data_IF_338052507873
#
_entry.id   IF_338052507873
#
_cell.length_a   1.000
_cell.length_b   1.000
_cell.length_c   1.000
_cell.angle_alpha   90.00
_cell.angle_beta   90.00
_cell.angle_gamma   90.00
#
_symmetry.space_group_name_H-M   'P 1'
#
loop_
_entity.id
_entity.type
_entity.pdbx_description
1 polymer ?
#
# COMPACT_ATOMS: atom_id res chain seq x y z
N UNK A 1 -19.69 24.92 -10.79
CA UNK A 1 -19.10 24.47 -10.09
C UNK A 1 -18.35 24.46 -8.67
N UNK A 2 -17.63 26.20 -9.13
CA UNK A 2 -16.95 27.28 -8.25
C UNK A 2 -17.12 27.09 -6.96
N UNK A 3 -18.02 27.34 -6.87
CA UNK A 3 -18.76 27.32 -5.44
C UNK A 3 -18.33 26.24 -4.02
N UNK A 4 -18.58 25.54 -4.67
CA UNK A 4 -18.39 23.99 -3.84
C UNK A 4 -16.85 23.46 -3.35
N UNK A 5 -16.00 24.23 -4.96
CA UNK A 5 -14.39 24.33 -4.67
C UNK A 5 -14.30 25.24 -3.87
N UNK A 6 -14.61 26.59 -3.54
CA UNK A 6 -14.49 26.78 -2.35
C UNK A 6 -14.95 27.04 -1.36
N UNK A 7 -15.83 26.88 -1.17
CA UNK A 7 -16.39 25.90 0.17
C UNK A 7 -15.39 24.94 1.01
N UNK A 8 -15.17 23.75 0.08
CA UNK A 8 -13.96 22.68 0.50
C UNK A 8 -12.54 23.75 1.08
N UNK A 9 -12.27 24.66 0.70
CA UNK A 9 -11.22 25.37 0.94
C UNK A 9 -11.27 26.36 2.74
N UNK A 10 -12.74 26.17 3.26
CA UNK A 10 -12.83 26.41 4.61
C UNK A 10 -12.32 25.87 5.48
N UNK A 11 -12.44 25.78 6.62
CA UNK A 11 -11.79 25.34 7.54
C UNK A 11 -13.35 24.22 8.05
N UNK A 12 -14.32 25.10 8.45
CA UNK A 12 -15.84 24.45 8.46
C UNK A 12 -16.14 23.83 7.14
N UNK A 13 -16.10 24.30 5.99
CA UNK A 13 -15.91 22.89 4.82
C UNK A 13 -15.34 21.99 4.75
N UNK A 14 -14.26 21.75 5.12
CA UNK A 14 -12.95 20.77 5.49
C UNK A 14 -13.42 19.85 6.27
N UNK A 15 -13.68 20.16 8.05
CA UNK A 15 -14.18 19.74 8.89
C UNK A 15 -15.95 18.51 8.19
N UNK A 16 -16.75 19.16 7.77
CA UNK A 16 -18.20 19.03 6.95
C UNK A 16 -18.15 18.07 6.18
N UNK A 17 -16.79 18.14 5.37
CA UNK A 17 -16.43 16.93 3.98
C UNK A 17 -16.07 16.24 5.15
N UNK A 18 -14.53 16.11 6.00
CA UNK A 18 -14.36 14.48 6.84
C UNK A 18 -15.77 14.01 7.57
N UNK A 19 -16.50 14.83 8.24
CA UNK A 19 -17.39 14.20 8.35
C UNK A 19 -18.82 13.27 7.57
N UNK A 20 -18.59 14.01 6.37
CA UNK A 20 -19.63 13.21 5.62
C UNK A 20 -18.82 12.47 4.65
N UNK A 21 -17.62 12.26 4.61
CA UNK A 21 -16.72 11.39 3.78
C UNK A 21 -16.91 9.62 5.24
N UNK A 22 -16.92 10.31 6.50
CA UNK A 22 -16.86 9.05 7.46
C UNK A 22 -18.14 8.46 7.47
N UNK A 23 -19.32 9.36 7.51
CA UNK A 23 -20.64 8.60 7.14
C UNK A 23 -21.04 7.79 6.10
N UNK A 24 -19.95 8.73 4.50
CA UNK A 24 -19.93 7.97 3.83
C UNK A 24 -19.63 6.42 3.63
N UNK A 25 -18.72 6.39 4.38
CA UNK A 25 -17.78 4.94 4.44
C UNK A 25 -18.55 4.35 5.43
N UNK A 26 -19.28 4.49 6.44
CA UNK A 26 -19.98 4.00 7.21
C UNK A 26 -21.19 3.00 6.66
N UNK A 27 -22.46 4.26 5.49
CA UNK A 27 -23.20 3.41 4.90
C UNK A 27 -22.39 2.89 3.41
N UNK A 28 -21.54 2.71 3.08
CA UNK A 28 -20.70 1.88 1.93
C UNK A 28 -20.85 2.42 0.47
N UNK A 29 -21.12 4.33 0.92
CA UNK A 29 -21.24 5.26 -0.80
C UNK A 29 -20.06 6.09 -0.19
N UNK A 30 -19.00 5.60 0.05
CA UNK A 30 -17.64 6.66 0.18
C UNK A 30 -16.89 6.59 -1.26
N UNK A 31 -17.43 5.63 -2.55
CA UNK A 31 -17.09 5.14 -3.59
C UNK A 31 -17.66 6.27 -4.47
N UNK A 32 -18.93 6.70 -4.14
CA UNK A 32 -19.54 7.89 -4.49
C UNK A 32 -19.34 9.05 -4.10
N UNK A 33 -18.35 9.60 -3.44
CA UNK A 33 -18.03 10.93 -2.85
C UNK A 33 -16.82 10.81 -3.72
N UNK A 34 -16.58 12.33 -4.23
CA UNK A 34 -15.03 12.32 -4.64
C UNK A 34 -13.97 12.81 -4.01
N UNK A 35 -13.41 11.68 -3.74
CA UNK A 35 -12.03 11.54 -2.65
C UNK A 35 -11.01 12.25 -3.30
N UNK A 36 -10.42 13.30 -2.43
CA UNK A 36 -9.16 13.70 -3.07
C UNK A 36 -7.68 12.73 -2.73
N UNK A 37 -8.47 11.67 -2.26
CA UNK A 37 -7.53 10.70 -2.88
C UNK A 37 -7.20 10.13 -3.79
N UNK A 38 -6.19 9.66 -4.72
CA UNK A 38 -6.72 9.14 -6.37
C UNK A 38 -6.38 7.81 -5.71
N UNK A 39 -5.20 7.27 -5.13
CA UNK A 39 -4.90 5.82 -4.42
C UNK A 39 -4.89 5.59 -3.12
N UNK A 40 -4.47 4.18 -2.90
CA UNK A 40 -4.13 4.02 -1.92
C UNK A 40 -3.30 2.28 -2.32
N UNK A 41 -1.80 2.34 -1.15
CA UNK A 41 -0.96 1.08 -1.23
C UNK A 41 -0.74 0.86 0.14
N UNK A 42 -1.22 -0.07 0.65
CA UNK A 42 -0.95 -0.05 2.42
C UNK A 42 -1.17 0.94 3.11
N UNK A 43 -0.49 2.16 3.99
CA UNK A 43 -0.46 2.85 4.88
C UNK A 43 -0.35 4.58 3.30
N UNK A 44 0.31 3.99 2.47
CA UNK A 44 0.31 4.99 1.83
C UNK A 44 -1.13 5.87 0.90
N UNK A 45 -1.58 6.66 1.15
CA UNK A 45 -2.89 7.24 0.63
C UNK A 45 -2.11 8.28 -0.61
N UNK A 46 -2.28 8.19 -2.00
CA UNK A 46 -1.82 9.37 -2.81
C UNK A 46 -2.91 10.00 -3.03
N UNK A 47 -2.80 11.71 -3.20
CA UNK A 47 -3.94 12.38 -2.63
C UNK A 47 -3.47 13.79 -3.30
N UNK A 48 -3.99 14.71 -3.79
CA UNK A 48 -3.60 16.12 -4.36
C UNK A 48 -4.68 16.98 -3.01
N UNK A 49 -4.71 17.62 -2.41
CA UNK A 49 -4.91 18.76 -1.69
C UNK A 49 -4.47 20.05 -1.57
N UNK A 50 -4.96 21.26 -1.00
CA UNK A 50 -4.55 22.55 -1.04
C UNK A 50 -3.44 21.84 0.51
N UNK A 51 -3.34 21.00 1.25
CA UNK A 51 -2.46 21.07 2.42
C UNK A 51 -1.64 19.82 2.03
N UNK A 52 -1.81 18.98 1.77
CA UNK A 52 -1.00 17.71 1.29
C UNK A 52 -0.87 17.18 -0.59
N UNK A 53 -0.24 17.31 -1.09
CA UNK A 53 0.54 17.22 -2.31
C UNK A 53 1.23 15.23 -2.27
N UNK A 54 1.04 14.27 -2.62
CA UNK A 54 1.37 13.02 -2.89
C UNK A 54 1.03 12.03 -3.66
N UNK A 55 1.61 12.26 -4.70
CA UNK A 55 1.72 11.10 -5.98
C UNK A 55 2.80 10.54 -5.99
N UNK A 56 2.41 9.55 -7.23
CA UNK A 56 2.59 8.95 -7.94
C UNK A 56 3.60 8.77 -9.08
N UNK A 57 4.89 8.80 -9.59
CA UNK A 57 5.44 9.11 -11.04
C UNK A 57 5.77 7.53 -11.46
N UNK A 58 5.98 8.10 -12.88
CA UNK A 58 6.73 6.66 -13.36
C UNK A 58 6.85 5.28 -13.44
N UNK A 59 4.95 5.28 -13.33
CA UNK A 59 4.24 4.16 -13.32
C UNK A 59 3.96 2.82 -14.22
N UNK A 60 5.25 1.86 -13.82
CA UNK A 60 5.43 0.96 -14.43
C UNK A 60 5.25 -0.59 -14.65
N UNK A 61 4.28 -1.24 -15.05
CA UNK A 61 3.46 -2.76 -15.05
C UNK A 61 3.77 -3.53 -16.04
N UNK A 62 4.86 -4.51 -15.28
CA UNK A 62 5.41 -6.29 -16.32
C UNK A 62 4.46 -6.88 -15.76
N UNK A 63 3.92 -7.62 -16.95
CA UNK A 63 3.78 -8.66 -16.55
C UNK A 63 4.22 -9.83 -17.84
N UNK A 64 4.58 -11.17 -16.63
CA UNK A 64 5.47 -12.01 -17.97
C UNK A 64 4.56 -13.48 -17.76
N UNK A 65 4.81 -14.22 -19.03
CA UNK A 65 3.75 -15.02 -19.05
C UNK A 65 5.07 -16.23 -19.47
N UNK A 66 4.78 -17.42 -18.86
CA UNK A 66 6.05 -18.93 -19.02
C UNK A 66 5.64 -19.31 -20.43
N UNK A 67 6.03 -19.35 -21.71
CA UNK A 67 5.73 -20.75 -22.69
C UNK A 67 7.11 -21.48 -22.67
N UNK A 68 6.49 -22.72 -22.91
CA UNK A 68 7.95 -23.70 -23.51
C UNK A 68 7.82 -23.72 -25.00
N UNK A 69 8.80 -23.55 -25.63
CA UNK A 69 9.59 -24.07 -26.88
C UNK A 69 10.03 -25.08 -27.35
N UNK A 70 9.03 -25.33 -28.37
CA UNK A 70 9.15 -27.04 -29.08
C UNK A 70 9.88 -26.73 -30.32
N UNK A 71 10.95 -26.99 -30.84
CA UNK A 71 11.53 -26.76 -31.88
C UNK A 71 10.86 -27.69 -32.84
N UNK A 72 10.56 -27.34 -34.06
CA UNK A 72 10.32 -28.16 -35.46
C UNK A 72 10.91 -28.11 -36.61
N UNK A 73 11.49 -28.92 -37.19
CA UNK A 73 12.39 -28.84 -37.91
C UNK A 73 11.58 -28.20 -39.47
N UNK A 74 12.68 -26.95 -39.86
CA UNK A 74 12.03 -26.65 -41.25
C UNK A 74 10.85 -25.79 -40.95
N UNK A 75 10.43 -25.31 -39.83
CA UNK A 75 9.84 -24.38 -39.32
C UNK A 75 9.98 -23.36 -38.07
N UNK A 76 9.22 -22.47 -38.23
CA UNK A 76 9.02 -21.91 -36.66
C UNK A 76 8.90 -22.44 -35.36
N UNK A 77 9.10 -22.46 -34.13
CA UNK A 77 9.39 -23.04 -33.05
C UNK A 77 7.90 -23.02 -32.52
N UNK A 78 7.51 -23.79 -32.06
CA UNK A 78 5.72 -24.16 -31.40
C UNK A 78 5.96 -23.84 -30.02
N UNK A 79 5.31 -22.57 -29.46
CA UNK A 79 5.20 -22.00 -28.18
C UNK A 79 3.57 -23.12 -27.62
N UNK A 80 4.52 -23.29 -26.45
CA UNK A 80 3.35 -23.90 -25.33
C UNK A 80 2.80 -23.02 -24.01
N UNK A 81 2.12 -22.80 -23.86
CA UNK A 81 1.20 -21.41 -22.79
C UNK A 81 1.89 -22.35 -21.04
N UNK A 82 2.45 -22.01 -20.68
CA UNK A 82 2.41 -22.91 -19.07
C UNK A 82 1.91 -22.27 -18.17
N UNK A 83 2.15 -20.72 -18.27
CA UNK A 83 0.68 -20.43 -16.94
C UNK A 83 1.65 -18.71 -16.80
N UNK A 84 0.76 -18.02 -15.97
CA UNK A 84 1.20 -16.21 -15.66
C UNK A 84 2.76 -16.78 -15.08
N UNK A 85 3.55 -16.05 -14.98
CA UNK A 85 4.63 -15.43 -14.07
C UNK A 85 4.57 -14.15 -13.21
N UNK A 86 5.28 -13.62 -12.39
CA UNK A 86 5.44 -13.18 -11.75
C UNK A 86 4.96 -11.40 -12.53
N UNK A 87 4.27 -10.81 -11.61
CA UNK A 87 3.95 -9.79 -12.08
C UNK A 87 4.49 -8.66 -11.03
N UNK A 88 4.74 -7.34 -12.21
CA UNK A 88 5.71 -6.39 -11.26
C UNK A 88 5.39 -5.01 -11.56
N UNK A 89 5.74 -4.15 -10.28
CA UNK A 89 5.22 -3.03 -10.41
C UNK A 89 6.27 -1.98 -10.03
N UNK A 90 6.59 -1.30 -10.94
CA UNK A 90 7.59 -0.25 -9.79
C UNK A 90 6.77 1.20 -10.43
N UNK A 91 7.40 2.59 -9.64
CA UNK A 91 7.20 3.55 -9.23
C UNK A 91 7.92 4.65 -8.49
N UNK A 92 8.00 5.61 -8.97
CA UNK A 92 8.48 6.56 -7.77
C UNK A 92 7.87 7.71 -6.92
N UNK A 93 8.16 8.05 -5.98
CA UNK A 93 7.73 9.25 -5.29
C UNK A 93 8.40 10.07 -4.84
N UNK A 94 7.95 11.50 -4.70
CA UNK A 94 8.60 12.66 -4.92
C UNK A 94 8.38 13.14 -2.92
N UNK A 95 8.52 13.49 -2.26
CA UNK A 95 8.76 13.84 -1.02
C UNK A 95 9.03 15.21 -1.11
N UNK A 96 8.27 16.02 -0.51
CA UNK A 96 8.56 17.13 -0.15
C UNK A 96 7.88 17.86 1.24
N UNK A 97 8.55 18.44 1.89
CA UNK A 97 8.25 19.13 3.27
C UNK A 97 7.47 20.40 3.02
N UNK A 98 7.68 20.83 2.09
CA UNK A 98 6.89 21.92 1.80
C UNK A 98 5.46 21.88 0.71
N UNK A 99 5.02 20.58 0.35
CA UNK A 99 3.76 20.23 0.16
C UNK A 99 3.23 19.61 1.10
N UNK A 100 3.37 19.67 2.59
CA UNK A 100 2.67 19.03 3.38
C UNK A 100 2.96 17.33 3.93
N UNK A 101 4.26 17.29 3.18
CA UNK A 101 4.54 15.73 3.32
C UNK A 101 5.51 15.84 4.35
N UNK A 102 6.04 14.86 5.28
CA UNK A 102 7.11 14.64 6.42
C UNK A 102 7.65 13.60 5.77
N UNK A 103 9.23 13.56 4.32
CA UNK A 103 9.38 12.34 3.93
C UNK A 103 10.50 11.86 4.52
N UNK A 104 10.58 12.14 5.83
CA UNK A 104 11.39 11.08 6.55
C UNK A 104 10.43 10.33 7.22
N UNK A 105 8.98 10.41 7.90
CA UNK A 105 8.06 9.69 8.69
C UNK A 105 7.46 9.05 7.35
N UNK A 106 7.59 9.49 6.60
CA UNK A 106 6.69 8.92 5.17
C UNK A 106 7.42 7.29 4.38
N UNK A 107 8.55 7.85 4.45
CA UNK A 107 9.75 6.80 4.19
C UNK A 107 10.21 5.86 5.13
N UNK A 108 9.91 5.88 6.53
CA UNK A 108 10.18 5.28 7.38
C UNK A 108 8.40 4.24 7.10
N UNK A 109 7.70 4.77 7.25
CA UNK A 109 6.53 4.15 7.20
C UNK A 109 6.50 2.75 5.46
N UNK A 110 6.93 3.00 5.00
CA UNK A 110 7.18 1.85 3.51
C UNK A 110 8.59 1.27 3.79
N UNK A 111 9.47 1.80 4.66
CA UNK A 111 10.92 0.62 4.95
C UNK A 111 9.99 -0.31 5.85
N UNK A 112 8.88 -0.01 7.04
CA UNK A 112 8.44 -1.08 7.55
C UNK A 112 7.63 -1.94 7.32
N UNK A 113 6.83 -1.47 6.24
CA UNK A 113 5.74 -2.06 5.45
C UNK A 113 6.71 -3.43 4.33
N UNK A 114 7.94 -2.91 4.22
CA UNK A 114 8.66 -3.66 3.47
C UNK A 114 9.62 -4.89 4.59
N UNK A 115 9.55 -4.25 5.99
CA UNK A 115 9.88 -5.29 6.72
C UNK A 115 9.58 -6.18 7.33
N UNK A 116 8.28 -5.67 7.67
CA UNK A 116 7.43 -6.34 7.52
C UNK A 116 7.11 -7.76 7.04
N UNK A 117 7.54 -7.50 5.75
CA UNK A 117 6.38 -8.36 4.62
C UNK A 117 5.07 -7.97 4.45
N UNK A 118 4.54 -7.19 4.62
CA UNK A 118 3.13 -6.95 4.14
C UNK A 118 2.61 -7.37 2.84
N UNK A 119 1.61 -7.60 2.62
CA UNK A 119 0.42 -7.81 1.45
C UNK A 119 -0.53 -6.94 1.68
N UNK A 120 -0.30 -6.05 0.60
CA UNK A 120 -1.25 -5.15 0.47
C UNK A 120 -1.94 -4.95 -0.78
N UNK A 121 -3.32 -4.54 -0.89
CA UNK A 121 -3.69 -4.02 -2.50
C UNK A 121 -3.88 -2.58 -2.48
N UNK A 122 -2.99 -2.96 -3.72
CA UNK A 122 -2.81 -1.05 -4.83
C UNK A 122 -4.26 -0.85 -4.96
N UNK A 123 -4.37 0.23 -4.49
CA UNK A 123 -5.85 0.60 -5.50
C UNK A 123 -5.55 2.00 -6.16
N UNK A 124 -6.28 2.23 -7.26
CA UNK A 124 -6.49 3.34 -8.17
C UNK A 124 -7.60 3.43 -8.04
N UNK A 125 -8.02 4.82 -8.09
CA UNK A 125 -9.56 5.15 -8.31
C UNK A 125 -10.38 4.49 -7.33
N UNK A 126 -10.42 3.87 -6.82
CA UNK A 126 -11.63 3.12 -6.17
C UNK A 126 -11.43 1.67 -6.21
N UNK A 127 -10.82 1.20 -7.55
CA UNK A 127 -10.41 -0.13 -8.06
C UNK A 127 -8.97 -0.70 -7.32
N UNK A 128 -9.15 -2.22 -6.91
CA UNK A 128 -7.64 -3.16 -6.42
C UNK A 128 -7.40 -3.59 -8.13
N UNK A 129 -5.70 -3.23 -7.69
CA UNK A 129 -4.99 -3.37 -9.03
C UNK A 129 -4.49 -4.93 -8.88
N UNK A 130 -5.01 -5.55 -9.87
CA UNK A 130 -4.55 -7.15 -10.37
C UNK A 130 -5.02 -8.27 -9.63
N UNK A 131 -6.47 -7.97 -9.17
CA UNK A 131 -6.82 -8.55 -7.85
C UNK A 131 -6.15 -9.63 -7.07
N UNK A 132 -4.90 -8.94 -6.64
CA UNK A 132 -4.34 -9.72 -5.75
C UNK A 132 -3.58 -8.75 -4.78
N UNK A 133 -2.76 -9.23 -3.59
CA UNK A 133 -1.64 -8.29 -2.80
C UNK A 133 -0.91 -7.95 -3.71
N UNK A 134 -0.12 -6.92 -3.22
CA UNK A 134 1.08 -6.80 -3.76
C UNK A 134 1.63 -6.99 -2.31
N UNK A 135 3.65 -6.93 -2.68
CA UNK A 135 4.59 -6.90 -1.97
C UNK A 135 5.13 -6.11 -1.73
N UNK A 136 6.02 -5.08 -1.31
CA UNK A 136 7.33 -4.58 -1.48
C UNK A 136 8.74 -5.56 -1.83
N UNK A 137 9.52 -5.27 -2.43
CA UNK A 137 10.62 -6.60 -2.53
C UNK A 137 11.44 -5.25 -2.86
N UNK A 138 11.72 -3.95 -3.68
CA UNK A 138 12.76 -3.09 -3.16
C UNK A 138 12.42 -1.86 -3.08
N UNK A 139 13.29 -1.20 -2.17
CA UNK A 139 12.78 0.27 -2.03
C UNK A 139 14.07 1.10 -2.00
N UNK A 140 14.46 2.20 -3.06
CA UNK A 140 15.36 3.20 -2.76
C UNK A 140 15.20 4.44 -2.03
N UNK A 141 16.16 5.19 -1.65
CA UNK A 141 15.51 5.95 -1.22
C UNK A 141 17.33 7.30 -1.55
N UNK A 142 16.71 8.47 -2.34
CA UNK A 142 17.57 9.41 -2.82
C UNK A 142 17.23 10.29 -1.92
N UNK A 143 17.53 11.35 -0.72
CA UNK A 143 17.99 12.54 -0.29
C UNK A 143 18.49 13.59 -0.53
N UNK A 144 17.63 14.39 -2.01
CA UNK A 144 18.11 15.32 -2.55
C UNK A 144 18.32 16.88 -1.42
N UNK A 145 17.57 17.29 -0.70
CA UNK A 145 17.58 18.27 0.17
C UNK A 145 17.32 18.36 1.68
N UNK A 146 18.59 18.71 2.65
CA UNK A 146 18.62 19.05 3.74
C UNK A 146 18.55 19.98 4.54
N UNK A 147 17.83 20.55 5.59
CA UNK A 147 18.16 21.95 6.26
C UNK A 147 19.16 21.59 7.26
N UNK A 148 19.69 22.69 7.79
CA UNK A 148 20.64 23.26 8.79
C UNK A 148 21.01 21.65 10.04
N UNK A 149 19.95 21.24 10.32
CA UNK A 149 19.70 20.29 11.63
C UNK A 149 19.42 19.14 11.19
N UNK A 150 19.41 18.95 10.36
CA UNK A 150 19.98 17.59 9.60
C UNK A 150 18.47 16.71 8.86
N UNK A 151 16.88 17.57 9.04
CA UNK A 151 16.00 16.94 8.63
C UNK A 151 15.80 17.23 7.02
N UNK A 152 14.94 16.14 6.39
CA UNK A 152 14.89 16.02 4.99
C UNK A 152 13.96 16.60 4.60
N UNK A 153 14.33 17.55 3.67
CA UNK A 153 13.56 18.44 3.18
C UNK A 153 12.65 17.72 1.87
N UNK A 154 13.70 17.31 1.08
CA UNK A 154 13.21 16.76 -0.59
C UNK A 154 13.77 15.37 -0.08
N UNK A 155 13.15 14.44 -0.65
CA UNK A 155 13.90 12.88 -0.93
C UNK A 155 12.38 12.07 -2.17
N UNK A 156 13.56 11.61 -3.28
CA UNK A 156 13.09 10.77 -3.89
C UNK A 156 13.12 9.57 -3.45
N UNK A 157 11.40 8.28 -3.79
CA UNK A 157 11.91 7.00 -3.11
C UNK A 157 11.33 6.18 -4.42
N UNK A 158 12.02 5.70 -4.93
CA UNK A 158 12.01 4.35 -5.96
C UNK A 158 11.27 3.06 -5.17
N UNK A 159 10.10 2.78 -5.83
CA UNK A 159 9.49 1.51 -4.81
C UNK A 159 9.13 0.42 -5.70
N UNK A 160 9.39 -1.05 -5.66
CA UNK A 160 9.40 -1.95 -6.45
C UNK A 160 8.12 -3.18 -5.87
N UNK A 161 7.17 -3.29 -6.16
CA UNK A 161 6.39 -4.25 -5.95
C UNK A 161 6.08 -5.53 -6.59
N UNK A 162 5.77 -6.62 -5.77
CA UNK A 162 5.53 -7.84 -7.04
C UNK A 162 4.30 -8.42 -6.31
N UNK A 163 3.78 -9.15 -7.11
CA UNK A 163 2.40 -9.60 -6.90
C UNK A 163 2.49 -10.63 -6.07
N UNK A 164 1.80 -10.85 -4.82
CA UNK A 164 1.87 -12.07 -3.76
C UNK A 164 0.85 -12.81 -4.42
N UNK A 165 0.74 -14.31 -4.59
CA UNK A 165 -0.16 -15.28 -4.67
C UNK A 165 -0.92 -15.02 -3.55
N UNK A 166 -2.62 -15.24 -3.86
CA UNK A 166 -3.46 -15.11 -2.95
C UNK A 166 -3.44 -16.52 -2.05
N UNK A 167 -2.78 -16.24 -0.76
CA UNK A 167 -2.80 -17.14 0.02
C UNK A 167 -3.77 -17.24 1.09
N UNK A 168 -4.67 -18.53 0.95
CA UNK A 168 -5.71 -17.76 2.59
C UNK A 168 -5.26 -17.53 3.22
N UNK A 169 -5.55 -16.27 3.93
CA UNK A 169 -5.06 -15.38 5.20
C UNK A 169 -5.21 -16.44 6.20
N UNK A 170 -3.94 -16.86 6.61
CA UNK A 170 -3.71 -17.54 7.83
C UNK A 170 -3.99 -16.48 9.13
N UNK A 171 -5.45 -16.58 9.48
CA UNK A 171 -5.74 -16.10 10.80
C UNK A 171 -4.75 -16.02 11.76
N UNK A 172 -4.18 -14.91 11.84
CA UNK A 172 -3.46 -14.87 13.36
C UNK A 172 -5.12 -14.23 14.08
N UNK A 173 -5.74 -15.22 14.71
CA UNK A 173 -7.02 -14.46 15.58
C UNK A 173 -6.45 -14.58 16.51
N UNK A 174 -6.03 -13.72 17.18
CA UNK A 174 -5.74 -13.93 18.74
C UNK A 174 -6.03 -14.85 19.87
N UNK A 175 -5.64 -16.23 20.28
CA UNK A 175 -6.00 -17.12 20.89
C UNK A 175 -5.37 -16.55 22.26
N UNK A 176 -6.30 -15.77 22.98
CA UNK A 176 -6.41 -15.26 24.63
C UNK A 176 -5.72 -16.09 24.97
N UNK A 177 -4.49 -16.04 25.94
CA UNK A 177 -4.01 -17.14 26.88
C UNK A 177 -4.90 -17.26 27.91
N UNK A 178 -5.83 -17.91 28.37
CA UNK A 178 -6.65 -18.63 29.25
C UNK A 178 -5.98 -18.94 30.23
N UNK A 179 -4.86 -18.06 30.89
CA UNK A 179 -4.44 -18.56 32.08
C UNK A 179 -5.48 -19.65 33.10
N UNK A 180 -5.05 -20.47 32.92
CA UNK A 180 -5.83 -21.64 33.82
C UNK A 180 -4.19 -22.38 35.06
N UNK A 181 -4.30 -20.95 36.19
CA UNK A 181 -3.78 -21.69 37.18
C UNK A 181 -4.83 -22.76 37.75
N UNK A 182 -4.68 -24.21 36.91
CA UNK A 182 -5.03 -25.25 38.36
C UNK A 182 -3.89 -26.07 38.56
N UNK A 183 -3.17 -25.06 39.53
CA UNK A 183 -2.38 -25.88 40.61
C UNK A 183 -3.02 -27.15 41.28
N UNK A 184 -2.46 -28.38 40.37
CA UNK A 184 -3.09 -29.63 40.90
C UNK A 184 -1.58 -29.74 41.97
N UNK A 185 -1.87 -29.72 43.43
CA UNK A 185 -1.30 -29.52 44.44
C UNK A 185 -1.64 -30.69 45.00
N UNK A 186 -1.06 -32.15 45.55
CA UNK A 186 -1.07 -32.44 46.53
C UNK A 186 -1.97 -34.30 46.37
N UNK A 187 -1.48 -35.20 46.04
CA UNK A 187 -1.67 -36.15 46.54
C UNK A 187 0.00 -37.23 46.29
N UNK A 188 0.77 -37.35 47.75
CA UNK A 188 1.78 -38.34 47.82
C UNK A 188 1.77 -38.45 49.08
N UNK A 189 1.85 -39.34 49.60
CA UNK A 189 2.56 -40.62 50.81
C UNK A 189 1.89 -40.32 51.96
N UNK A 190 1.81 -41.62 52.56
CA UNK A 190 1.90 -42.22 53.53
C UNK A 190 0.96 -42.45 54.47
N UNK A 191 0.60 -43.35 54.64
CA UNK A 191 -0.10 -43.69 56.48
C UNK A 191 -0.90 -45.49 56.01
#
# INVERSE_FOLDING_TARGET
>A
MAFLDNFKKTELGHSMYVQAQQVANALGLGRYLPTSALGTYGDLVFEVSSSKVLTYDGYSRKTSYKYASHEVIGSAPVLEYLGPDTEEISFVIHFNAMLGVNPAEESDKIRQMAEEGRREYFIINGTPLGGAPWVITEVGDEVSNTDRTGNILISTLSITIKKAPDLPMGGVSGANVANNNNTENGQSSAG
#
